data_IF_612142769013
#
_entry.id   IF_612142769013
#
_cell.length_a   1.000
_cell.length_b   1.000
_cell.length_c   1.000
_cell.angle_alpha   90.00
_cell.angle_beta   90.00
_cell.angle_gamma   90.00
#
_symmetry.space_group_name_H-M   'P 1'
#
loop_
_entity.id
_entity.type
_entity.pdbx_description
1 polymer ?
#
# COMPACT_ATOMS: atom_id res chain seq x y z
N UNK A 1 1.92 16.48 9.47
CA UNK A 1 1.94 16.14 8.13
C UNK A 1 3.42 15.26 7.59
N UNK A 2 3.04 13.79 7.67
CA UNK A 2 4.25 13.49 6.85
C UNK A 2 4.65 14.34 5.29
N UNK A 3 5.75 13.64 5.02
CA UNK A 3 6.46 14.00 3.86
C UNK A 3 5.92 13.61 2.25
N UNK A 4 5.39 12.51 2.84
CA UNK A 4 4.64 11.70 1.87
C UNK A 4 3.32 12.11 1.42
N UNK A 5 2.55 12.71 2.64
CA UNK A 5 1.50 13.29 2.17
C UNK A 5 1.70 14.87 1.20
N UNK A 6 2.57 15.49 1.83
CA UNK A 6 2.61 16.69 1.18
C UNK A 6 2.91 16.40 -0.31
N UNK A 7 3.58 15.26 -0.80
CA UNK A 7 4.07 14.81 -2.41
C UNK A 7 2.58 14.85 -2.83
N UNK A 8 2.03 13.82 -2.27
CA UNK A 8 0.89 13.27 -3.05
C UNK A 8 -0.16 14.42 -3.25
N UNK A 9 -0.30 15.61 -1.92
CA UNK A 9 -1.17 16.30 -2.03
C UNK A 9 -1.08 17.80 -3.44
N UNK A 10 0.53 18.04 -3.70
CA UNK A 10 0.91 18.30 -4.50
C UNK A 10 0.76 17.65 -5.85
N UNK A 11 0.72 16.31 -6.43
CA UNK A 11 0.07 15.43 -7.52
C UNK A 11 -0.59 15.83 -7.81
N UNK A 12 -1.82 15.43 -6.90
CA UNK A 12 -3.06 15.62 -6.93
C UNK A 12 -3.72 16.76 -7.46
N UNK A 13 -3.06 17.97 -7.11
CA UNK A 13 -3.16 19.16 -7.74
C UNK A 13 -2.65 19.41 -8.73
N UNK A 14 -1.82 19.34 -9.18
CA UNK A 14 -0.99 19.46 -10.30
C UNK A 14 -1.75 18.39 -11.22
N UNK A 15 -2.70 17.41 -10.86
CA UNK A 15 -3.18 16.41 -12.30
C UNK A 15 -4.74 16.91 -11.87
N UNK A 16 -5.57 18.18 -11.22
CA UNK A 16 -6.67 18.79 -11.52
C UNK A 16 -7.76 17.97 -10.49
N UNK A 17 -7.07 16.59 -10.27
CA UNK A 17 -7.82 15.67 -9.28
C UNK A 17 -8.87 16.16 -7.53
N UNK A 18 -8.12 17.02 -7.19
CA UNK A 18 -7.62 17.52 -6.28
C UNK A 18 -8.30 19.02 -6.36
N UNK A 19 -8.84 19.60 -5.40
CA UNK A 19 -8.93 20.97 -5.51
C UNK A 19 -8.24 21.37 -4.45
N UNK A 20 -7.64 22.81 -4.18
CA UNK A 20 -7.06 23.36 -2.79
C UNK A 20 -7.73 23.06 -1.68
N UNK A 21 -9.16 23.21 -1.99
CA UNK A 21 -10.33 23.66 -0.43
C UNK A 21 -9.75 22.19 -0.49
N UNK A 22 -10.17 20.88 -1.19
CA UNK A 22 -10.35 19.85 -0.42
C UNK A 22 -9.39 19.08 0.07
N UNK A 23 -8.19 19.98 -0.40
CA UNK A 23 -6.76 19.29 0.62
C UNK A 23 -6.76 19.81 1.72
N UNK A 24 -7.14 21.13 1.93
CA UNK A 24 -7.46 22.26 3.57
C UNK A 24 -8.34 20.85 4.29
N UNK A 25 -9.27 21.23 3.66
CA UNK A 25 -10.31 20.12 4.52
C UNK A 25 -9.78 18.86 4.77
N UNK A 26 -9.46 18.01 3.96
CA UNK A 26 -8.85 16.56 4.46
C UNK A 26 -7.89 16.85 5.63
N UNK A 27 -7.22 18.17 5.43
CA UNK A 27 -5.60 18.21 6.31
C UNK A 27 -6.03 18.96 7.62
N UNK A 28 -7.52 19.67 7.92
CA UNK A 28 -8.06 19.62 8.75
C UNK A 28 -8.83 18.59 9.61
N UNK A 29 -9.19 17.37 8.97
CA UNK A 29 -9.90 16.58 9.77
C UNK A 29 -8.92 15.43 9.80
N UNK A 30 -7.16 15.21 9.32
CA UNK A 30 -6.20 14.96 9.96
C UNK A 30 -5.68 15.41 11.27
N UNK A 31 -5.35 16.61 11.21
CA UNK A 31 -5.25 17.42 12.60
C UNK A 31 -5.81 16.83 13.85
N UNK A 32 -7.82 17.31 13.37
CA UNK A 32 -8.37 16.97 14.37
C UNK A 32 -8.29 15.59 14.74
N UNK A 33 -8.52 14.66 14.04
CA UNK A 33 -8.06 13.17 14.21
C UNK A 33 -6.24 12.84 14.89
N UNK A 34 -5.73 13.22 14.81
CA UNK A 34 -4.36 13.52 15.91
C UNK A 34 -4.67 13.77 16.83
N UNK A 35 -5.32 14.37 17.42
CA UNK A 35 -5.85 14.83 19.06
C UNK A 35 -6.29 13.82 19.44
N UNK A 36 -5.30 12.78 20.65
CA UNK A 36 -5.72 11.62 21.34
C UNK A 36 -5.49 10.68 20.55
N UNK A 37 -4.62 10.39 19.28
CA UNK A 37 -4.13 8.95 18.78
C UNK A 37 -2.44 8.91 18.87
N UNK A 38 -1.77 8.50 18.63
CA UNK A 38 -0.43 8.24 18.52
C UNK A 38 -0.22 7.66 17.09
N UNK A 39 -0.95 7.36 15.99
CA UNK A 39 -0.91 7.36 14.98
C UNK A 39 -1.61 8.48 14.18
N UNK A 40 -0.71 9.10 12.87
CA UNK A 40 -1.20 10.11 11.61
C UNK A 40 -1.88 9.25 10.61
N UNK A 41 -3.55 9.55 10.68
CA UNK A 41 -3.81 8.51 9.84
C UNK A 41 -3.20 9.40 8.26
N UNK A 42 -3.10 8.01 7.28
CA UNK A 42 -2.77 8.94 5.80
C UNK A 42 -3.42 10.19 5.29
N UNK A 43 -3.41 10.78 4.94
CA UNK A 43 -4.17 11.79 3.89
C UNK A 43 -4.96 11.14 3.04
N UNK A 44 -4.39 9.71 2.47
CA UNK A 44 -4.95 9.37 1.29
C UNK A 44 -5.98 8.51 1.56
N UNK A 45 -5.96 8.01 3.24
CA UNK A 45 -7.47 7.17 3.53
C UNK A 45 -8.78 8.23 3.98
N UNK A 46 -8.03 9.56 4.59
CA UNK A 46 -9.09 10.33 4.67
C UNK A 46 -9.87 10.86 3.31
N UNK A 47 -8.78 11.07 2.21
CA UNK A 47 -9.62 11.70 1.08
C UNK A 47 -10.41 10.80 0.09
N UNK A 48 -10.23 9.20 0.51
CA UNK A 48 -11.39 8.27 0.33
C UNK A 48 -12.38 7.70 1.13
N UNK A 49 -12.33 8.13 2.50
CA UNK A 49 -13.21 7.96 3.36
C UNK A 49 -14.50 9.10 2.79
N UNK A 50 -13.63 10.59 2.83
CA UNK A 50 -14.61 11.66 2.43
C UNK A 50 -15.59 11.68 0.95
N UNK A 51 -14.68 10.88 0.03
CA UNK A 51 -15.28 10.62 -0.95
C UNK A 51 -14.88 11.33 -2.16
N UNK A 52 -14.14 12.36 -1.64
CA UNK A 52 -13.07 13.36 -2.69
C UNK A 52 -12.05 12.39 -3.57
N UNK A 53 -11.82 11.15 -3.28
CA UNK A 53 -11.15 10.06 -4.31
C UNK A 53 -11.66 8.92 -4.09
N UNK A 54 -11.63 8.08 -5.60
CA UNK A 54 -11.79 7.07 -5.06
C UNK A 54 -10.17 5.84 -5.00
N UNK A 55 -10.60 5.07 -4.52
CA UNK A 55 -9.45 3.62 -4.43
C UNK A 55 -8.74 3.61 -5.87
N UNK A 56 -8.96 3.69 -6.99
CA UNK A 56 -8.39 3.42 -7.85
C UNK A 56 -7.77 4.69 -7.92
N UNK A 57 -8.34 6.20 -8.23
CA UNK A 57 -7.59 7.32 -8.68
C UNK A 57 -6.18 7.74 -7.43
N UNK A 58 -6.63 7.05 -6.06
CA UNK A 58 -5.28 7.18 -5.70
C UNK A 58 -4.03 5.91 -5.30
N UNK A 59 -4.52 4.51 -6.02
CA UNK A 59 -3.36 4.21 -6.99
C UNK A 59 -2.91 4.93 -7.41
N UNK A 60 -3.47 5.22 -8.19
CA UNK A 60 -2.10 5.99 -9.52
C UNK A 60 -1.61 7.16 -9.50
N UNK A 61 -2.32 7.83 -7.81
CA UNK A 61 -1.62 8.73 -7.85
C UNK A 61 -0.55 8.74 -6.84
N UNK A 62 -0.47 7.63 -5.89
CA UNK A 62 0.38 6.97 -5.12
C UNK A 62 1.43 6.55 -5.94
N UNK A 63 1.73 6.13 -7.06
CA UNK A 63 2.44 5.37 -7.93
C UNK A 63 3.68 7.02 -8.53
N UNK A 64 2.56 7.65 -9.08
CA UNK A 64 3.20 9.01 -9.86
C UNK A 64 4.04 9.64 -8.46
N UNK A 65 3.41 9.32 -7.18
CA UNK A 65 4.33 10.40 -6.26
C UNK A 65 5.49 9.62 -5.83
N UNK A 66 5.39 8.12 -5.95
CA UNK A 66 6.36 6.99 -5.82
C UNK A 66 7.59 8.00 -6.68
N UNK A 67 7.28 7.33 -7.68
CA UNK A 67 8.08 8.33 -9.09
C UNK A 67 8.79 9.69 -9.09
N UNK A 68 7.64 10.80 -9.06
CA UNK A 68 8.77 11.79 -7.86
C UNK A 68 9.40 12.02 -7.28
N UNK A 69 9.11 11.18 -6.08
CA UNK A 69 10.51 10.85 -4.63
C UNK A 69 11.01 10.22 -5.49
N UNK A 70 11.17 9.38 -6.16
CA UNK A 70 12.35 8.52 -6.73
C UNK A 70 13.30 9.53 -7.25
N UNK A 71 13.09 9.99 -8.30
CA UNK A 71 13.11 10.99 -9.50
C UNK A 71 14.23 12.15 -8.57
N UNK A 72 13.73 12.51 -7.27
CA UNK A 72 14.09 13.66 -6.47
C UNK A 72 15.50 12.98 -5.53
N UNK A 73 15.63 11.68 -5.43
CA UNK A 73 16.21 11.12 -4.74
C UNK A 73 17.36 10.68 -5.47
N UNK A 74 17.78 10.05 -6.69
CA UNK A 74 18.24 9.78 -7.81
C UNK A 74 19.02 10.99 -8.72
N UNK A 75 18.35 12.57 -8.51
CA UNK A 75 18.94 13.41 -8.52
C UNK A 75 19.69 13.80 -7.93
N UNK A 76 19.35 13.39 -6.54
CA UNK A 76 20.61 14.54 -5.26
C UNK A 76 21.77 13.21 -5.55
N UNK A 77 21.47 12.18 -5.41
CA UNK A 77 22.80 11.18 -5.83
C UNK A 77 23.26 11.61 -6.62
N UNK A 78 23.52 11.72 -7.94
CA UNK A 78 23.91 11.99 -9.50
C UNK A 78 24.62 13.42 -8.83
N UNK A 79 24.04 14.47 -8.22
CA UNK A 79 24.87 15.63 -8.07
C UNK A 79 25.76 15.55 -6.75
N UNK A 80 25.66 14.45 -5.54
CA UNK A 80 26.95 13.66 -4.99
C UNK A 80 27.44 13.88 -5.25
N UNK A 81 27.88 12.80 -6.36
CA UNK A 81 28.98 12.31 -7.30
C UNK A 81 29.69 13.12 -7.89
N UNK A 82 29.30 14.33 -8.11
CA UNK A 82 29.90 15.43 -8.99
C UNK A 82 31.03 16.04 -8.26
N UNK A 83 30.44 16.24 -7.05
CA UNK A 83 30.97 16.81 -5.73
C UNK A 83 32.20 16.24 -4.88
N UNK A 84 32.43 14.77 -5.33
CA UNK A 84 33.02 13.69 -4.32
C UNK A 84 34.20 12.71 -4.99
N UNK A 85 35.28 13.56 -5.29
CA UNK A 85 35.93 12.53 -5.88
C UNK A 85 36.30 10.73 -5.27
N UNK A 86 36.28 10.13 -6.12
CA UNK A 86 36.21 8.91 -5.18
C UNK A 86 35.67 7.89 -6.11
N UNK A 87 36.70 7.49 -6.40
CA UNK A 87 37.46 6.03 -7.70
C UNK A 87 36.21 5.39 -8.34
N UNK A 88 36.12 5.25 -9.08
CA UNK A 88 36.03 3.90 -10.01
C UNK A 88 36.97 2.58 -9.82
N UNK A 89 36.19 1.70 -9.25
CA UNK A 89 36.84 0.69 -9.34
C UNK A 89 37.41 0.06 -10.88
N UNK A 90 38.99 -0.19 -10.63
CA UNK A 90 39.39 -0.89 -11.45
C UNK A 90 38.70 -2.40 -11.86
N UNK A 91 37.79 -1.97 -13.40
CA UNK A 91 37.84 -3.24 -13.68
C UNK A 91 38.85 -4.06 -14.32
N UNK A 92 39.61 -4.77 -13.13
CA UNK A 92 40.97 -5.43 -13.65
C UNK A 92 40.04 -6.72 -14.54
N UNK A 93 39.89 -6.45 -15.77
CA UNK A 93 40.18 -7.65 -17.27
C UNK A 93 40.84 -8.59 -16.64
N UNK A 94 40.54 -9.86 -16.91
CA UNK A 94 41.68 -10.78 -17.39
C UNK A 94 41.62 -11.58 -16.09
N UNK A 95 41.19 -13.03 -15.87
CA UNK A 95 42.06 -14.58 -16.37
C UNK A 95 40.85 -15.21 -16.15
N UNK A 96 41.06 -15.98 -17.65
CA UNK A 96 40.82 -17.11 -18.17
C UNK A 96 41.53 -18.22 -17.12
N UNK A 97 40.47 -19.06 -16.87
CA UNK A 97 40.79 -20.99 -17.01
C UNK A 97 39.45 -21.32 -15.82
N UNK A 98 38.77 -22.13 -16.37
CA UNK A 98 38.58 -23.33 -16.31
C UNK A 98 38.65 -24.39 -16.93
N UNK A 99 39.01 -26.46 -16.87
CA UNK A 99 38.61 -26.68 -15.24
C UNK A 99 39.40 -27.37 -14.87
N UNK A 100 39.15 -28.12 -13.94
CA UNK A 100 39.96 -29.57 -13.00
C UNK A 100 38.79 -30.30 -12.24
N UNK A 101 38.53 -30.97 -13.46
CA UNK A 101 37.57 -32.61 -12.86
C UNK A 101 38.90 -32.83 -11.93
N UNK A 102 38.01 -33.57 -10.65
CA UNK A 102 38.45 -34.43 -9.87
C UNK A 102 37.04 -35.59 -9.44
N UNK A 103 37.36 -36.68 -10.00
CA UNK A 103 36.20 -38.36 -10.11
C UNK A 103 36.48 -38.73 -8.50
N UNK A 104 34.92 -38.99 -8.31
CA UNK A 104 34.07 -39.90 -7.89
C UNK A 104 35.53 -41.12 -7.26
N UNK A 105 34.76 -41.21 -5.80
CA UNK A 105 35.25 -42.03 -4.89
C UNK A 105 34.21 -42.58 -4.05
N UNK A 106 33.73 -43.27 -3.96
CA UNK A 106 32.93 -45.14 -3.11
C UNK A 106 32.64 -44.68 -1.63
N UNK A 107 31.30 -44.99 -1.34
CA UNK A 107 30.94 -44.74 0.14
C UNK A 107 30.70 -46.52 -0.13
N UNK A 108 30.04 -47.42 0.84
CA UNK A 108 30.36 -47.45 2.83
C UNK A 108 31.12 -48.43 2.88
N UNK A 109 30.84 -49.36 4.09
CA UNK A 109 29.78 -49.73 5.09
C UNK A 109 29.85 -49.45 6.21
N UNK A 110 28.49 -49.78 7.24
CA UNK A 110 28.52 -50.21 8.76
C UNK A 110 28.80 -49.21 9.80
N UNK A 111 27.92 -49.48 10.75
CA UNK A 111 26.72 -50.16 11.23
C UNK A 111 26.87 -50.03 13.20
N UNK A 112 25.63 -50.37 13.68
CA UNK A 112 25.41 -50.13 15.08
C UNK A 112 25.57 -48.89 15.70
N UNK A 113 24.71 -48.58 17.17
CA UNK A 113 23.54 -49.34 17.60
C UNK A 113 23.70 -48.28 18.45
N UNK A 114 22.41 -47.70 18.63
CA UNK A 114 21.71 -47.00 20.20
C UNK A 114 22.67 -46.51 21.30
N UNK A 115 22.10 -45.26 21.56
CA UNK A 115 22.74 -45.19 23.01
C UNK A 115 20.94 -43.95 23.89
N UNK A 116 20.54 -44.08 24.57
CA UNK A 116 19.11 -43.57 24.87
C UNK A 116 19.75 -42.05 25.96
N UNK A 117 18.87 -40.95 25.55
CA UNK A 117 19.08 -39.75 26.33
C UNK A 117 18.44 -38.54 25.78
N UNK A 118 17.50 -39.06 26.89
CA UNK A 118 16.40 -37.66 27.19
C UNK A 118 16.59 -36.16 26.89
N UNK A 119 15.80 -35.76 26.02
CA UNK A 119 15.94 -34.10 25.49
C UNK A 119 14.61 -33.11 25.08
N UNK A 120 13.74 -33.17 25.83
CA UNK A 120 12.75 -32.26 25.76
C UNK A 120 12.53 -31.32 25.35
N UNK A 121 11.95 -31.21 23.84
CA UNK A 121 10.90 -29.74 23.55
C UNK A 121 10.59 -29.57 22.38
N UNK A 122 8.86 -29.21 22.17
CA UNK A 122 8.54 -28.65 21.18
C UNK A 122 7.95 -29.32 19.66
N UNK A 123 6.72 -30.02 20.00
CA UNK A 123 6.40 -30.19 18.79
C UNK A 123 5.91 -28.71 18.15
N UNK A 124 6.17 -28.92 17.02
CA UNK A 124 5.34 -27.75 16.02
C UNK A 124 3.96 -29.06 15.33
N UNK A 125 2.83 -28.70 15.79
CA UNK A 125 1.60 -29.37 15.22
C UNK A 125 1.60 -27.88 13.70
N UNK A 126 1.51 -28.77 12.84
CA UNK A 126 1.13 -27.50 11.27
C UNK A 126 -0.30 -27.82 11.49
N UNK A 127 -1.27 -27.07 12.35
CA UNK A 127 -2.80 -27.23 12.42
C UNK A 127 -3.16 -26.66 11.02
N UNK A 128 -3.73 -27.83 10.30
CA UNK A 128 -4.98 -27.08 9.00
C UNK A 128 -6.05 -26.09 9.83
N UNK A 129 -6.09 -24.78 9.18
CA UNK A 129 -6.89 -23.82 9.43
C UNK A 129 -7.87 -23.96 8.10
N UNK A 130 -8.51 -24.55 7.44
CA UNK A 130 -9.65 -24.52 6.68
C UNK A 130 -10.91 -23.32 7.49
N UNK A 131 -10.94 -22.06 7.22
CA UNK A 131 -11.65 -21.12 7.95
C UNK A 131 -12.31 -20.02 7.07
N UNK A 132 -13.38 -20.43 6.56
CA UNK A 132 -14.69 -19.88 5.93
C UNK A 132 -14.52 -18.80 6.49
N UNK A 133 -14.92 -17.91 5.54
CA UNK A 133 -15.43 -16.25 6.12
C UNK A 133 -16.14 -15.93 4.89
N UNK A 134 -17.43 -16.52 5.18
CA UNK A 134 -18.78 -16.04 4.48
C UNK A 134 -18.76 -14.65 4.82
N UNK A 135 -18.61 -13.50 4.09
CA UNK A 135 -18.95 -12.27 3.83
C UNK A 135 -19.67 -12.15 3.03
N UNK A 136 -21.22 -12.35 4.30
CA UNK A 136 -22.37 -11.71 3.88
C UNK A 136 -22.58 -10.20 2.67
N UNK A 137 -23.03 -10.45 1.20
CA UNK A 137 -23.01 -9.28 0.55
C UNK A 137 -23.74 -8.90 1.35
N UNK A 138 -23.72 -7.43 2.25
CA UNK A 138 -24.83 -6.57 1.96
C UNK A 138 -24.96 -5.84 0.85
N UNK A 139 -25.90 -6.43 -0.10
CA UNK A 139 -26.16 -5.44 -0.97
C UNK A 139 -26.42 -3.96 -0.42
N UNK A 140 -25.69 -3.36 -0.49
CA UNK A 140 -25.69 -1.52 -0.45
C UNK A 140 -26.65 -1.35 -1.81
N UNK A 141 -28.14 -0.82 -1.09
CA UNK A 141 -29.01 -0.04 -2.89
C UNK A 141 -28.32 0.67 -3.01
N UNK A 142 -27.70 0.54 -4.51
CA UNK A 142 -27.03 1.30 -5.32
C UNK A 142 -27.75 2.54 -5.40
N UNK A 143 -26.62 3.39 -5.98
CA UNK A 143 -27.25 4.84 -6.36
C UNK A 143 -28.51 5.53 -7.24
N UNK A 144 -28.97 4.30 -7.79
CA UNK A 144 -30.17 3.93 -8.19
C UNK A 144 -31.35 3.86 -7.31
N UNK A 145 -30.96 3.18 -6.32
CA UNK A 145 -32.43 3.24 -5.39
C UNK A 145 -32.36 4.16 -4.46
N UNK A 146 -31.35 4.73 -4.14
CA UNK A 146 -31.67 6.08 -3.86
C UNK A 146 -32.44 7.20 -4.54
N UNK A 147 -32.10 7.27 -5.94
CA UNK A 147 -32.45 8.23 -7.03
C UNK A 147 -34.08 7.55 -6.65
N UNK A 148 -34.52 6.68 -6.65
CA UNK A 148 -35.87 5.74 -7.02
C UNK A 148 -36.18 6.38 -5.84
N UNK A 149 -36.18 6.35 -4.00
CA UNK A 149 -36.50 6.91 -3.19
C UNK A 149 -36.74 8.60 -3.18
N UNK A 150 -35.81 9.12 -3.95
CA UNK A 150 -35.43 10.61 -3.67
C UNK A 150 -37.27 11.24 -4.89
N UNK A 151 -37.00 10.44 -6.09
CA UNK A 151 -38.35 10.79 -7.00
C UNK A 151 -39.64 10.56 -6.21
N UNK A 152 -39.90 9.66 -5.64
CA UNK A 152 -41.03 8.97 -4.75
C UNK A 152 -41.32 10.20 -3.69
N UNK A 153 -40.63 10.46 -3.23
CA UNK A 153 -40.53 11.83 -2.02
C UNK A 153 -40.85 12.93 -2.67
N UNK A 154 -40.63 13.40 -3.76
CA UNK A 154 -40.97 14.79 -4.56
C UNK A 154 -42.08 14.55 -5.26
N UNK A 155 -42.65 13.64 -6.03
CA UNK A 155 -43.98 13.10 -6.45
C UNK A 155 -45.03 13.20 -5.37
N UNK A 156 -45.01 12.56 -4.05
CA UNK A 156 -45.76 13.19 -3.06
C UNK A 156 -46.02 14.30 -2.38
N UNK A 157 -44.71 14.82 -2.08
CA UNK A 157 -44.61 16.55 -1.58
C UNK A 157 -45.54 16.99 -2.78
N UNK A 158 -45.20 17.13 -4.18
CA UNK A 158 -45.92 17.40 -5.30
C UNK A 158 -47.51 17.63 -5.45
N UNK A 159 -47.79 15.74 -5.11
CA UNK A 159 -49.27 15.58 -5.08
C UNK A 159 -50.18 15.81 -4.02
N UNK A 160 -49.58 15.98 -2.17
CA UNK A 160 -49.91 16.80 -1.41
C UNK A 160 -50.49 18.19 -1.86
N UNK A 161 -49.15 18.98 -2.10
CA UNK A 161 -49.41 20.32 -2.47
C UNK A 161 -50.70 20.85 -3.20
N UNK A 162 -50.76 20.38 -4.55
CA UNK A 162 -51.89 19.70 -5.61
C UNK A 162 -53.14 19.97 -4.61
N UNK A 163 -53.40 18.88 -4.13
CA UNK A 163 -54.53 18.67 -3.35
C UNK A 163 -55.30 19.74 -2.26
N UNK A 164 -53.75 20.76 -1.92
CA UNK A 164 -54.65 21.65 -0.69
C UNK A 164 -55.09 22.89 -1.02
N UNK A 165 -55.06 23.08 -2.57
CA UNK A 165 -55.21 24.47 -3.23
C UNK A 165 -56.58 23.91 -4.33
#
# INVERSE_FOLDING_TARGET
MDRKDRVLAKVALAEGVLTKEQVREALAIQEELLVGKSETPELARILVERGFLEKDVVRRLQVRTKEKLFEKLYRKIKEGEEGGGGRSPPLDEESTDSPAEVKEGESPPGGHEEAEGAGRRRGVRMGTTRKRRALRRRRGLGPLALFVLGVAVVAVVLAGVWLLR
#
